data_IF_428700399875
#
_entry.id   IF_428700399875
#
_cell.length_a   1.000
_cell.length_b   1.000
_cell.length_c   1.000
_cell.angle_alpha   90.00
_cell.angle_beta   90.00
_cell.angle_gamma   90.00
#
_symmetry.space_group_name_H-M   'P 1'
#
loop_
_entity.id
_entity.type
_entity.pdbx_description
1 polymer ?
#
# COMPACT_ATOMS: atom_id res chain seq x y z
N UNK A 1 -10.32 -16.36 -4.27
CA UNK A 1 -10.40 -14.80 -4.93
C UNK A 1 -11.01 -14.14 -4.12
N UNK A 2 -11.24 -12.62 -4.22
CA UNK A 2 -11.87 -11.80 -3.39
C UNK A 2 -13.53 -11.95 -3.84
N UNK A 3 -14.53 -11.57 -2.80
CA UNK A 3 -15.43 -11.40 -3.24
C UNK A 3 -16.35 -10.62 -4.11
N UNK A 4 -17.05 -10.25 -4.57
CA UNK A 4 -17.94 -9.07 -5.19
C UNK A 4 -17.71 -8.13 -4.47
N UNK A 5 -18.28 -8.53 -3.05
CA UNK A 5 -18.87 -6.89 -2.44
C UNK A 5 -17.06 -6.60 -1.86
N UNK A 6 -16.37 -6.85 -1.74
CA UNK A 6 -14.58 -7.04 -1.30
C UNK A 6 -14.14 -5.89 -2.94
N UNK A 7 -14.50 -6.39 -3.65
CA UNK A 7 -14.07 -5.43 -5.41
C UNK A 7 -15.29 -4.22 -5.31
N UNK A 8 -16.45 -4.27 -5.22
CA UNK A 8 -17.26 -3.17 -5.17
C UNK A 8 -17.01 -1.79 -3.86
N UNK A 9 -16.45 -2.44 -3.08
CA UNK A 9 -15.67 -1.43 -1.70
C UNK A 9 -14.31 -0.98 -2.30
N UNK A 10 -13.72 -2.09 -2.95
CA UNK A 10 -12.25 -0.97 -3.52
C UNK A 10 -12.85 -0.23 -4.89
N UNK A 11 -13.43 -0.42 -5.24
CA UNK A 11 -13.78 0.36 -6.23
C UNK A 11 -14.22 2.07 -6.20
N UNK A 12 -15.18 1.78 -5.32
CA UNK A 12 -15.89 3.09 -4.53
C UNK A 12 -14.45 3.95 -3.92
N UNK A 13 -13.40 3.02 -3.26
CA UNK A 13 -11.89 3.84 -2.70
C UNK A 13 -11.46 4.44 -3.92
N UNK A 14 -11.21 3.38 -5.22
CA UNK A 14 -10.30 4.27 -6.24
C UNK A 14 -11.26 5.55 -7.10
N UNK A 15 -12.02 5.72 -6.81
CA UNK A 15 -13.70 6.48 -7.12
C UNK A 15 -13.50 7.67 -6.52
N UNK A 16 -13.55 7.66 -5.16
CA UNK A 16 -13.14 8.42 -4.29
C UNK A 16 -11.60 9.41 -4.65
N UNK A 17 -11.00 8.41 -4.58
CA UNK A 17 -9.23 8.78 -4.81
C UNK A 17 -9.46 9.81 -5.78
N UNK A 18 -10.15 8.89 -6.99
CA UNK A 18 -9.93 9.97 -8.66
C UNK A 18 -10.84 11.29 -8.09
N UNK A 19 -11.78 11.24 -7.86
CA UNK A 19 -12.56 12.33 -7.25
C UNK A 19 -11.62 13.57 -6.75
N UNK A 20 -10.59 13.01 -5.37
CA UNK A 20 -9.81 13.57 -4.69
C UNK A 20 -8.58 14.04 -5.10
N UNK A 21 -7.96 12.86 -6.76
CA UNK A 21 -7.36 13.78 -7.44
C UNK A 21 -7.85 14.85 -8.22
N UNK A 22 -8.94 14.52 -8.65
CA UNK A 22 -9.20 16.06 -9.98
C UNK A 22 -9.73 17.23 -8.66
N UNK A 23 -9.51 17.27 -7.28
CA UNK A 23 -9.50 18.19 -6.54
C UNK A 23 -8.18 18.63 -6.20
N UNK A 24 -7.19 18.17 -6.74
CA UNK A 24 -6.00 18.34 -6.60
C UNK A 24 -5.47 19.75 -7.41
N UNK A 25 -5.91 20.89 -6.86
CA UNK A 25 -5.39 22.15 -7.13
C UNK A 25 -3.66 21.80 -7.33
N UNK A 26 -3.65 22.17 -8.70
CA UNK A 26 -1.73 22.02 -9.30
C UNK A 26 -1.07 22.77 -8.21
N UNK A 27 -0.02 22.23 -7.30
CA UNK A 27 0.67 23.59 -6.77
C UNK A 27 1.23 23.93 -8.01
N UNK A 28 1.06 24.95 -8.71
CA UNK A 28 1.77 25.68 -9.31
C UNK A 28 2.49 26.64 -8.69
N UNK A 29 3.79 25.76 -8.17
CA UNK A 29 5.02 27.02 -7.71
C UNK A 29 5.73 27.06 -8.92
N UNK A 30 6.54 28.94 -8.77
CA UNK A 30 7.72 28.91 -9.40
C UNK A 30 8.64 28.75 -8.18
N UNK A 31 8.55 27.84 -7.53
CA UNK A 31 9.58 27.69 -6.12
C UNK A 31 9.97 26.32 -6.35
N UNK A 32 11.69 26.23 -6.10
CA UNK A 32 11.56 24.76 -5.52
C UNK A 32 11.15 23.82 -4.81
N UNK A 33 11.06 22.38 -5.09
CA UNK A 33 10.17 21.54 -4.21
C UNK A 33 10.48 21.52 -2.79
N UNK A 34 11.38 22.00 -2.05
CA UNK A 34 11.99 22.66 -0.84
C UNK A 34 10.59 23.66 -0.40
N UNK A 35 11.25 24.70 -1.30
CA UNK A 35 9.95 25.84 -1.05
C UNK A 35 8.80 25.27 -0.97
N UNK A 36 7.83 24.48 -1.61
CA UNK A 36 6.35 24.05 -2.09
C UNK A 36 6.42 23.12 -0.55
N UNK A 37 7.58 22.47 0.00
CA UNK A 37 7.05 21.37 0.94
C UNK A 37 6.76 22.09 2.03
N UNK A 38 7.58 23.20 2.69
CA UNK A 38 7.39 23.42 3.73
C UNK A 38 6.32 25.12 3.79
N UNK A 39 5.86 25.16 2.71
CA UNK A 39 5.21 26.26 2.16
C UNK A 39 3.62 26.23 2.82
N UNK A 40 2.96 27.41 2.99
CA UNK A 40 1.74 27.85 3.51
C UNK A 40 0.67 26.72 2.71
N UNK A 41 1.14 26.83 0.71
CA UNK A 41 -0.17 26.14 0.76
C UNK A 41 -0.24 24.52 1.49
N UNK A 42 0.96 24.13 1.49
CA UNK A 42 1.59 22.69 1.62
C UNK A 42 0.68 22.23 3.43
N UNK A 43 1.19 23.47 4.05
CA UNK A 43 0.57 23.61 5.32
C UNK A 43 -0.84 23.61 5.75
N UNK A 44 -1.28 24.35 5.04
CA UNK A 44 -3.16 24.13 4.38
C UNK A 44 -3.49 23.58 4.13
N UNK A 45 -3.33 22.39 3.16
CA UNK A 45 -3.75 21.53 2.96
C UNK A 45 -3.21 20.38 3.78
N UNK A 46 -2.24 20.17 4.58
CA UNK A 46 -2.44 18.82 5.39
C UNK A 46 -2.85 19.28 6.70
N UNK A 47 -2.97 20.60 7.19
CA UNK A 47 -4.40 20.64 8.19
C UNK A 47 -5.57 20.46 8.10
N UNK A 48 -5.90 20.04 6.70
CA UNK A 48 -7.17 19.73 6.59
C UNK A 48 -6.90 18.12 6.63
N UNK A 49 -6.07 17.82 6.62
CA UNK A 49 -5.89 15.71 6.59
C UNK A 49 -5.83 15.54 7.66
N UNK A 50 -4.95 16.51 8.52
CA UNK A 50 -4.10 16.15 10.08
C UNK A 50 -5.10 16.77 11.05
N UNK A 51 -5.97 17.84 10.80
CA UNK A 51 -6.29 18.72 11.71
C UNK A 51 -7.68 18.16 12.57
N UNK A 52 -8.34 17.00 11.82
CA UNK A 52 -8.95 16.43 12.33
C UNK A 52 -10.79 17.28 12.84
N UNK A 53 -11.19 17.60 13.44
CA UNK A 53 -12.10 18.11 13.92
C UNK A 53 -11.89 20.12 14.04
N UNK A 54 -10.80 19.86 13.63
CA UNK A 54 -10.01 21.99 13.75
C UNK A 54 -9.32 21.75 12.68
N UNK A 55 -9.56 21.71 11.14
CA UNK A 55 -8.62 21.46 9.84
C UNK A 55 -8.52 22.99 9.51
N UNK A 56 -7.70 23.74 10.25
CA UNK A 56 -6.94 25.07 9.98
C UNK A 56 -5.55 25.12 10.58
N UNK A 57 -4.40 25.11 9.82
CA UNK A 57 -3.08 25.81 10.22
C UNK A 57 -3.03 26.54 11.66
N UNK A 58 -4.38 27.47 11.28
CA UNK A 58 -4.25 28.91 12.50
C UNK A 58 -4.43 28.03 13.88
N UNK A 59 -4.84 26.73 13.79
CA UNK A 59 -5.31 26.44 15.49
C UNK A 59 -3.48 25.53 15.85
N UNK A 60 -3.48 26.02 16.79
CA UNK A 60 -2.34 25.69 17.49
C UNK A 60 -1.64 24.34 17.74
N UNK A 61 -2.93 23.10 17.85
CA UNK A 61 -2.95 21.75 17.88
C UNK A 61 -2.38 21.66 16.55
N UNK A 62 -3.23 21.61 15.76
CA UNK A 62 -3.28 21.45 14.11
C UNK A 62 -1.38 21.94 13.75
N UNK A 63 -1.43 23.03 13.64
CA UNK A 63 -0.11 23.60 13.01
C UNK A 63 1.19 22.96 13.94
N UNK A 64 1.17 22.48 14.90
CA UNK A 64 2.27 21.46 15.35
C UNK A 64 2.23 20.23 14.80
N UNK A 65 1.19 19.57 14.59
CA UNK A 65 1.01 17.94 13.87
C UNK A 65 1.17 18.37 12.41
N UNK A 66 1.06 19.56 11.91
CA UNK A 66 1.55 19.76 10.25
C UNK A 66 2.85 20.20 10.44
N UNK A 67 3.83 20.68 11.31
CA UNK A 67 4.72 20.76 11.38
C UNK A 67 6.04 19.52 11.82
N UNK A 68 5.57 19.13 12.83
CA UNK A 68 5.85 18.05 12.73
C UNK A 68 5.64 16.98 11.78
N UNK A 69 4.67 16.62 11.70
CA UNK A 69 4.43 15.36 9.61
C UNK A 69 5.73 16.59 9.25
N UNK A 70 5.58 17.52 8.95
CA UNK A 70 6.87 17.99 7.65
C UNK A 70 7.97 17.72 8.14
N UNK A 71 8.32 18.25 9.50
CA UNK A 71 10.09 17.74 9.61
C UNK A 71 9.79 16.31 9.99
N UNK A 72 9.44 15.22 9.88
CA UNK A 72 9.11 13.98 9.86
C UNK A 72 9.52 13.35 8.25
N UNK A 73 8.68 13.92 7.17
CA UNK A 73 8.39 13.49 5.98
C UNK A 73 9.52 14.01 4.98
N UNK A 74 10.06 15.39 5.72
CA UNK A 74 10.69 16.27 4.49
C UNK A 74 11.89 16.88 4.94
N UNK A 75 11.92 16.60 6.59
CA UNK A 75 13.02 17.46 7.02
C UNK A 75 12.76 18.47 7.90
N UNK A 76 13.28 19.33 8.96
CA UNK A 76 12.88 20.71 9.51
C UNK A 76 13.12 22.07 8.44
N UNK A 77 13.61 21.93 7.27
CA UNK A 77 13.96 22.51 6.07
C UNK A 77 13.05 22.27 5.27
N UNK A 78 12.86 21.02 4.76
CA UNK A 78 12.57 20.58 3.78
C UNK A 78 13.85 20.18 2.52
N UNK A 79 14.92 19.70 3.77
CA UNK A 79 16.06 19.43 2.79
C UNK A 79 16.01 17.71 2.42
N UNK A 80 15.10 17.04 2.70
CA UNK A 80 14.73 15.54 2.54
C UNK A 80 14.37 15.61 1.40
N UNK A 81 13.91 16.41 1.08
CA UNK A 81 12.84 16.58 -0.63
C UNK A 81 13.82 16.75 -1.58
N UNK A 82 14.76 17.86 -1.54
CA UNK A 82 15.97 17.55 -2.69
C UNK A 82 16.70 16.67 -2.70
N UNK A 83 17.24 16.00 -1.88
CA UNK A 83 17.95 15.09 -1.59
C UNK A 83 17.50 13.46 -1.61
N UNK A 84 16.64 13.37 -1.27
CA UNK A 84 15.86 12.42 -1.35
C UNK A 84 15.21 11.69 -2.43
N UNK A 85 13.71 12.43 -2.58
CA UNK A 85 12.85 12.82 -3.60
C UNK A 85 13.37 12.77 -4.93
N UNK A 86 13.95 13.95 -5.14
CA UNK A 86 14.11 14.53 -6.80
C UNK A 86 15.37 13.34 -6.93
N UNK A 87 16.25 12.71 -6.10
CA UNK A 87 17.05 11.42 -6.57
C UNK A 87 16.36 9.89 -6.48
N UNK A 88 15.07 9.52 -5.83
CA UNK A 88 14.18 8.82 -6.34
C UNK A 88 13.71 8.97 -7.49
N UNK A 89 12.98 10.43 -7.81
CA UNK A 89 11.99 10.68 -9.34
C UNK A 89 13.53 10.33 -10.38
N UNK A 90 14.43 10.46 -10.07
CA UNK A 90 15.90 10.25 -11.30
C UNK A 90 15.65 8.64 -11.24
N UNK A 91 15.72 7.85 -10.30
CA UNK A 91 16.30 6.42 -10.17
C UNK A 91 14.58 5.87 -10.47
N UNK A 92 14.11 5.80 -9.99
CA UNK A 92 12.29 5.00 -10.49
C UNK A 92 12.02 5.50 -12.13
N UNK A 93 11.97 4.27 -12.46
CA UNK A 93 11.73 3.86 -13.83
C UNK A 93 9.75 3.57 -14.17
N UNK A 94 9.20 4.02 -14.57
CA UNK A 94 7.75 3.23 -14.77
C UNK A 94 7.92 2.36 -15.90
N UNK A 95 7.25 1.23 -15.57
CA UNK A 95 6.77 0.07 -16.71
C UNK A 95 6.97 0.65 -18.24
N UNK A 96 7.64 0.46 -18.92
CA UNK A 96 7.24 0.88 -20.27
C UNK A 96 5.95 1.21 -20.87
N UNK A 97 5.46 -0.06 -20.36
CA UNK A 97 3.29 0.20 -20.89
C UNK A 97 2.83 1.07 -19.99
N UNK A 98 3.57 1.53 -19.27
CA UNK A 98 2.85 2.56 -18.52
C UNK A 98 3.16 4.45 -19.08
N UNK A 99 4.34 4.25 -19.70
CA UNK A 99 4.83 5.44 -20.23
C UNK A 99 4.41 5.61 -22.27
N UNK A 100 4.00 4.94 -22.30
CA UNK A 100 3.25 4.64 -23.91
C UNK A 100 4.99 4.65 -24.82
N UNK A 101 5.75 4.55 -24.31
CA UNK A 101 7.34 4.86 -24.78
C UNK A 101 8.12 3.18 -25.11
N UNK A 102 8.59 2.87 -25.81
CA UNK A 102 9.55 1.76 -26.38
C UNK A 102 10.98 1.93 -25.27
N UNK A 103 11.30 2.91 -25.40
CA UNK A 103 12.03 3.80 -24.54
C UNK A 103 12.10 3.95 -22.54
N UNK A 104 12.90 3.32 -22.17
CA UNK A 104 13.31 3.41 -20.65
C UNK A 104 13.37 4.80 -20.47
N UNK A 105 12.70 5.84 -19.17
CA UNK A 105 12.54 6.73 -18.64
C UNK A 105 12.54 6.66 -17.48
N UNK A 106 12.99 8.01 -16.90
CA UNK A 106 12.97 8.38 -15.40
C UNK A 106 11.23 9.36 -15.21
N UNK A 107 10.78 8.90 -13.94
CA UNK A 107 10.00 9.29 -13.48
C UNK A 107 9.33 11.38 -14.02
N UNK A 108 10.91 11.49 -13.57
CA UNK A 108 11.25 12.96 -13.82
C UNK A 108 10.95 13.63 -15.15
N UNK A 109 10.96 12.48 -16.19
CA UNK A 109 11.80 12.62 -17.70
C UNK A 109 10.00 12.71 -18.09
N UNK A 110 8.97 11.96 -17.54
CA UNK A 110 7.41 11.91 -17.67
C UNK A 110 7.16 13.29 -17.56
N UNK A 111 6.42 14.05 -18.59
CA UNK A 111 5.73 15.52 -18.53
C UNK A 111 4.23 15.00 -19.01
N UNK A 112 3.96 14.05 -19.57
CA UNK A 112 2.58 13.49 -19.88
C UNK A 112 1.56 13.10 -18.99
N UNK A 113 0.24 14.04 -18.56
CA UNK A 113 -0.27 13.95 -17.57
C UNK A 113 -0.74 12.59 -17.38
N UNK A 114 -1.10 11.87 -18.98
CA UNK A 114 -1.92 10.64 -18.70
C UNK A 114 -0.33 9.40 -18.31
N UNK A 115 0.20 9.67 -19.29
CA UNK A 115 1.45 8.59 -18.50
C UNK A 115 2.12 8.58 -16.99
N UNK A 116 1.67 9.95 -16.04
CA UNK A 116 1.68 10.03 -15.08
C UNK A 116 1.15 9.48 -14.27
N UNK A 117 -0.86 9.47 -14.75
CA UNK A 117 -1.87 8.48 -14.33
C UNK A 117 -1.28 7.22 -14.55
N UNK A 118 -1.01 6.95 -15.23
CA UNK A 118 -0.67 5.21 -15.68
C UNK A 118 0.28 4.68 -14.92
N UNK A 119 1.28 5.61 -14.55
CA UNK A 119 2.19 5.04 -13.58
C UNK A 119 1.77 5.11 -12.43
N UNK A 120 1.37 5.88 -11.86
CA UNK A 120 0.38 5.71 -10.18
C UNK A 120 -0.27 4.86 -10.12
N UNK A 121 -1.13 4.68 -11.17
CA UNK A 121 -2.63 3.71 -11.06
C UNK A 121 -1.59 2.11 -11.35
N UNK A 122 -0.30 1.92 -12.11
CA UNK A 122 0.32 0.43 -12.03
C UNK A 122 0.83 0.15 -10.35
N UNK A 123 1.47 1.46 -9.98
CA UNK A 123 1.92 1.38 -8.48
C UNK A 123 0.70 0.71 -7.64
N UNK A 124 0.26 1.56 -7.57
CA UNK A 124 -0.71 1.72 -6.74
C UNK A 124 -1.64 0.09 -6.35
N UNK A 125 -1.73 -0.58 -7.75
CA UNK A 125 -2.13 -1.82 -7.80
C UNK A 125 -0.94 -2.72 -7.75
N UNK A 126 0.15 -2.83 -8.23
CA UNK A 126 1.47 -3.78 -7.75
C UNK A 126 1.91 -3.71 -6.27
N UNK A 127 1.54 -2.17 -5.58
CA UNK A 127 2.06 -2.60 -4.33
C UNK A 127 0.88 -2.53 -3.00
N UNK A 128 -0.44 -2.85 -3.97
CA UNK A 128 -1.35 -3.67 -3.07
C UNK A 128 -1.47 -5.06 -3.36
N UNK A 129 -0.86 -5.36 -4.37
CA UNK A 129 -0.73 -7.11 -4.70
C UNK A 129 -0.06 -8.00 -3.63
N UNK A 130 1.39 -6.82 -3.82
CA UNK A 130 2.72 -6.98 -2.80
C UNK A 130 2.57 -7.32 -1.07
N UNK A 131 1.60 -6.38 -1.07
CA UNK A 131 0.94 -6.07 0.64
C UNK A 131 0.10 -7.50 0.73
N UNK A 132 -0.86 -7.63 -0.12
CA UNK A 132 -1.88 -8.99 0.19
C UNK A 132 -0.51 -10.31 0.10
N UNK A 133 0.04 -10.59 -0.58
CA UNK A 133 1.05 -11.38 -0.57
C UNK A 133 1.68 -11.09 0.43
N UNK A 134 2.49 -10.75 0.81
CA UNK A 134 3.26 -10.60 2.10
C UNK A 134 2.42 -10.82 3.21
N UNK A 135 0.91 -10.15 3.65
CA UNK A 135 0.07 -10.65 4.58
C UNK A 135 -0.33 -11.95 4.58
N UNK A 136 -0.75 -13.29 3.15
CA UNK A 136 -0.56 -14.42 3.23
C UNK A 136 0.37 -14.85 4.19
N UNK A 137 2.01 -14.34 3.38
CA UNK A 137 2.75 -15.05 3.78
C UNK A 137 3.19 -15.40 5.10
N UNK A 138 3.25 -14.07 5.85
CA UNK A 138 3.05 -13.91 7.73
C UNK A 138 2.46 -14.63 8.43
N UNK A 139 0.51 -14.75 7.73
CA UNK A 139 -0.38 -15.72 8.42
C UNK A 139 0.40 -16.65 7.95
N UNK A 140 0.47 -17.64 7.13
CA UNK A 140 1.46 -18.92 7.15
C UNK A 140 2.85 -19.16 8.18
N UNK A 141 2.97 -18.12 8.08
CA UNK A 141 4.00 -18.35 9.41
C UNK A 141 4.21 -18.39 11.09
N UNK A 142 2.46 -18.52 11.20
CA UNK A 142 2.23 -19.05 12.67
C UNK A 142 2.72 -20.27 12.71
N UNK A 143 3.24 -20.01 14.46
CA UNK A 143 3.95 -21.29 14.32
C UNK A 143 2.86 -22.47 14.42
N UNK A 144 2.95 -23.16 14.00
CA UNK A 144 2.60 -25.56 13.69
C UNK A 144 2.25 -25.55 15.81
N UNK A 145 1.38 -25.84 16.42
CA UNK A 145 1.41 -26.05 17.68
C UNK A 145 2.64 -27.31 17.84
N UNK A 146 3.46 -26.75 18.96
CA UNK A 146 4.38 -27.91 19.46
C UNK A 146 3.45 -29.22 19.29
N UNK A 147 4.18 -30.39 18.91
CA UNK A 147 3.64 -31.87 19.22
C UNK A 147 4.33 -31.94 21.05
N UNK A 148 3.33 -31.71 22.10
CA UNK A 148 3.29 -32.20 23.64
C UNK A 148 1.68 -32.80 23.41
N UNK A 149 1.02 -34.11 23.72
CA UNK A 149 1.65 -35.20 24.57
C UNK A 149 0.77 -36.43 24.06
N UNK A 150 1.93 -37.31 24.32
CA UNK A 150 1.64 -38.78 24.50
C UNK A 150 0.98 -39.10 25.38
N UNK A 151 -0.04 -39.22 25.05
CA UNK A 151 -1.36 -40.03 26.47
C UNK A 151 -0.40 -41.30 26.34
N UNK A 152 -0.11 -41.94 27.10
CA UNK A 152 0.22 -43.13 27.65
C UNK A 152 -1.21 -44.40 27.31
N UNK A 153 -0.85 -45.38 26.47
CA UNK A 153 -1.70 -46.18 26.39
C UNK A 153 -2.39 -47.29 27.87
N UNK A 154 -3.38 -47.61 28.13
CA UNK A 154 -3.33 -49.19 28.97
C UNK A 154 -3.28 -50.21 27.82
N UNK A 155 -3.04 -51.46 28.27
CA UNK A 155 -3.04 -51.99 27.37
C UNK A 155 -4.07 -52.98 27.27
N UNK A 156 -4.52 -53.80 25.96
CA UNK A 156 -5.60 -54.75 25.27
C UNK A 156 -6.48 -55.42 26.59
N UNK A 157 -7.95 -55.62 26.14
CA UNK A 157 -8.46 -56.65 26.44
C UNK A 157 -8.83 -56.88 24.76
N UNK A 158 -8.94 -58.18 24.57
CA UNK A 158 -9.64 -59.30 23.18
C UNK A 158 -10.66 -59.31 23.32
N UNK A 159 -11.32 -59.12 22.71
CA UNK A 159 -12.89 -59.72 21.97
C UNK A 159 -13.34 -58.16 21.21
N UNK A 160 -14.16 -58.81 19.72
CA UNK A 160 -14.49 -59.64 19.14
C UNK A 160 -14.07 -59.48 17.78
N UNK A 161 -13.77 -60.43 17.40
CA UNK A 161 -13.22 -60.55 15.69
C UNK A 161 -14.65 -60.24 14.88
N UNK A 162 -15.50 -60.25 13.83
CA UNK A 162 -15.95 -60.22 12.71
C UNK A 162 -15.81 -59.30 11.67
N UNK A 163 -15.24 -59.79 10.99
CA UNK A 163 -15.56 -59.88 9.26
C UNK A 163 -16.27 -58.86 8.43
N UNK A 164 -15.61 -58.26 7.67
CA UNK A 164 -14.80 -58.84 6.11
C UNK A 164 -14.51 -57.83 5.27
N UNK A 165 -13.34 -57.62 4.56
CA UNK A 165 -12.69 -57.03 3.79
C UNK A 165 -13.50 -57.54 2.11
N UNK A 166 -13.50 -56.25 1.32
CA UNK A 166 -12.99 -57.01 -0.22
C UNK A 166 -13.61 -55.25 -0.55
N UNK A 167 -12.35 -54.18 -1.46
CA UNK A 167 -11.76 -54.30 -2.05
C UNK A 167 -11.96 -54.28 -3.34
N UNK A 168 -12.00 -53.31 -4.26
CA UNK A 168 -11.75 -52.76 -4.92
C UNK A 168 -12.64 -53.67 -6.54
N UNK A 169 -13.12 -53.34 -7.43
CA UNK A 169 -12.84 -53.82 -8.97
C UNK A 169 -12.45 -52.36 -10.00
N UNK A 170 -12.08 -52.42 -10.49
CA UNK A 170 -11.38 -51.69 -11.69
C UNK A 170 -12.04 -52.65 -12.97
N UNK A 171 -11.70 -51.19 -14.28
CA UNK A 171 -11.73 -51.98 -15.59
C UNK A 171 -13.43 -52.67 -15.91
N UNK A 172 -13.67 -52.22 -16.96
CA UNK A 172 -13.12 -51.95 -18.20
C UNK A 172 -14.13 -51.66 -19.54
#
# INVERSE_FOLDING_TARGET
MPSNNTIKRQLVKIKALEVAAKQKTAITSTEGLKEIAIGQQMKSKLSRVLGGDKPSYTHPDTSSKVDDFIKEAFGADGSEVENTLTKDMANLKPPKITTGTNTERSLQDVIDNSELAAATTYYTVTGYIAEQDQKKKNREKLPYPAKTEKASEPPKSADECKKTYNRETLQE
#
